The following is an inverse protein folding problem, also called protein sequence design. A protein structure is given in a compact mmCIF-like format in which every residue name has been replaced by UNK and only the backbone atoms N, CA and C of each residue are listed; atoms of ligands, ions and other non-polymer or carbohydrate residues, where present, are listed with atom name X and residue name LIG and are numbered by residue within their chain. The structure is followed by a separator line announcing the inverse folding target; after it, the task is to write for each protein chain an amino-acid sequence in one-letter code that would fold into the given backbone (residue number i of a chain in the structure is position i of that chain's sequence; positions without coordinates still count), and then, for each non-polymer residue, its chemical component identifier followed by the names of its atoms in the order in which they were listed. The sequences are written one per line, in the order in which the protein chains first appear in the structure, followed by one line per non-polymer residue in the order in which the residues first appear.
data_IF_522732700136
#
_entry.id   IF_522732700136
#
_cell.length_a   1.000
_cell.length_b   1.000
_cell.length_c   1.000
_cell.angle_alpha   90.00
_cell.angle_beta   90.00
_cell.angle_gamma   90.00
#
_symmetry.space_group_name_H-M   'P 1'
#
loop_
_entity.id
_entity.type
_entity.pdbx_description
1 polymer ?
#
# COMPACT_ATOMS: atom_id res chain seq x y z
N UNK A 1 7.39 27.28 -3.73
CA UNK A 1 7.11 25.71 -3.32
C UNK A 1 6.59 25.73 -2.47
N UNK A 2 5.40 25.59 -2.41
CA UNK A 2 4.78 26.28 -0.89
C UNK A 2 5.08 24.99 -0.11
N UNK A 3 5.61 25.23 1.28
CA UNK A 3 5.69 23.95 2.09
C UNK A 3 4.88 23.75 2.54
N UNK A 4 3.90 22.34 2.36
CA UNK A 4 2.76 22.31 2.81
C UNK A 4 3.04 21.34 4.15
N UNK A 5 2.89 22.45 5.35
CA UNK A 5 3.03 22.09 6.54
C UNK A 5 1.85 20.95 6.93
N UNK A 6 2.76 19.74 7.55
CA UNK A 6 2.19 18.47 7.72
C UNK A 6 1.78 18.37 9.55
N UNK A 7 0.87 19.36 9.87
CA UNK A 7 -0.08 19.94 11.14
C UNK A 7 -1.22 19.70 11.23
N UNK A 8 -2.00 19.51 10.28
CA UNK A 8 -3.11 19.27 10.05
C UNK A 8 -3.86 18.17 10.04
N UNK A 9 -3.35 17.00 10.68
CA UNK A 9 -3.44 15.70 10.85
C UNK A 9 -4.79 15.66 11.89
N UNK A 10 -5.11 16.38 13.16
CA UNK A 10 -5.23 16.80 14.38
C UNK A 10 -7.07 17.21 13.98
N UNK A 11 -7.37 17.44 12.67
CA UNK A 11 -8.67 17.72 12.49
C UNK A 11 -9.54 17.05 11.21
N UNK A 12 -9.42 15.44 11.39
CA UNK A 12 -9.66 14.75 10.52
C UNK A 12 -10.53 13.78 11.35
N UNK A 13 -11.95 13.93 11.44
CA UNK A 13 -13.61 13.10 12.36
C UNK A 13 -12.59 11.76 13.01
N UNK A 14 -12.76 11.49 14.26
CA UNK A 14 -12.33 9.98 14.51
C UNK A 14 -12.84 9.03 13.63
N UNK A 15 -14.11 9.39 13.38
CA UNK A 15 -14.94 8.24 12.31
C UNK A 15 -14.50 8.07 11.30
N UNK A 16 -13.56 9.15 10.53
CA UNK A 16 -13.07 9.13 9.13
C UNK A 16 -11.57 8.26 9.02
N UNK A 17 -10.94 8.71 10.10
CA UNK A 17 -9.77 8.06 10.42
C UNK A 17 -9.91 6.48 10.45
N UNK A 18 -10.70 5.90 11.84
CA UNK A 18 -11.53 4.62 11.80
C UNK A 18 -11.29 4.14 11.00
N UNK A 19 -12.53 4.82 9.88
CA UNK A 19 -12.99 3.49 8.23
C UNK A 19 -11.90 3.85 7.20
N UNK A 20 -10.63 5.02 7.48
CA UNK A 20 -10.07 4.62 6.60
C UNK A 20 -8.71 3.78 7.01
N UNK A 21 -8.78 3.70 7.73
CA UNK A 21 -7.96 2.83 8.61
C UNK A 21 -8.27 1.11 8.36
N UNK A 22 -9.70 1.27 8.23
CA UNK A 22 -10.32 -0.38 7.79
C UNK A 22 -10.10 -0.54 6.47
N UNK A 23 -10.59 0.43 5.33
CA UNK A 23 -10.57 -0.15 4.53
C UNK A 23 -8.66 -0.05 4.16
N UNK A 24 -7.99 0.59 4.65
CA UNK A 24 -6.25 0.32 4.14
C UNK A 24 -5.95 -1.16 4.63
N UNK A 25 -6.66 -1.36 6.06
CA UNK A 25 -6.38 -2.93 6.28
C UNK A 25 -7.12 -4.22 5.33
N UNK A 26 -8.32 -3.94 5.09
CA UNK A 26 -8.72 -4.66 4.22
C UNK A 26 -8.09 -4.82 2.68
N UNK A 27 -7.38 -3.50 2.13
CA UNK A 27 -6.80 -3.57 0.76
C UNK A 27 -5.26 -4.27 0.81
N UNK A 28 -4.85 -4.36 1.93
CA UNK A 28 -3.29 -4.62 2.92
C UNK A 28 -3.94 -6.18 2.81
N UNK A 29 -5.14 -6.87 3.04
CA UNK A 29 -5.04 -8.62 3.02
C UNK A 29 -5.46 -8.79 1.50
N UNK A 30 -5.79 -8.13 0.66
CA UNK A 30 -6.11 -8.55 -0.38
C UNK A 30 -4.77 -8.57 -1.56
N UNK A 31 -3.84 -7.62 -1.21
CA UNK A 31 -2.61 -7.59 -1.53
C UNK A 31 -1.89 -8.53 -1.08
N UNK A 32 -1.73 -8.82 0.14
CA UNK A 32 -1.04 -10.14 0.54
C UNK A 32 -1.88 -11.42 0.30
N UNK A 33 -2.93 -11.67 -0.44
CA UNK A 33 -3.45 -12.99 -0.76
C UNK A 33 -2.97 -13.32 -2.11
N UNK A 34 -3.76 -11.92 -3.08
CA UNK A 34 -2.99 -12.35 -4.18
C UNK A 34 -1.56 -12.19 -4.74
N UNK A 35 -0.36 -12.11 -3.63
CA UNK A 35 0.83 -11.95 -4.01
C UNK A 35 0.86 -13.28 -3.50
N UNK A 36 0.46 -13.78 -2.49
CA UNK A 36 0.46 -15.28 -1.96
C UNK A 36 0.20 -16.29 -3.32
N UNK A 37 -0.97 -15.77 -4.10
CA UNK A 37 -1.43 -16.63 -5.05
C UNK A 37 0.14 -16.39 -6.11
N UNK A 38 0.38 -15.85 -6.06
CA UNK A 38 1.22 -15.31 -7.50
C UNK A 38 2.43 -15.39 -7.07
N UNK A 39 3.04 -15.86 -5.66
CA UNK A 39 4.54 -16.14 -5.56
C UNK A 39 4.26 -17.39 -4.34
N UNK A 40 4.11 -18.41 -4.91
CA UNK A 40 3.55 -19.33 -3.78
C UNK A 40 4.41 -20.19 -3.11
N UNK A 41 4.18 -20.65 -2.16
CA UNK A 41 5.41 -21.55 -1.26
C UNK A 41 5.83 -22.63 -2.00
N UNK A 42 7.15 -22.42 -2.01
CA UNK A 42 7.71 -23.53 -2.88
C UNK A 42 7.84 -24.78 -1.58
N UNK A 43 6.93 -25.82 -1.65
CA UNK A 43 7.45 -26.69 -0.87
C UNK A 43 8.21 -27.90 -1.03
N UNK A 44 9.69 -27.13 -0.83
CA UNK A 44 10.82 -27.90 -0.86
C UNK A 44 11.31 -27.71 0.48
N UNK A 45 11.36 -29.06 1.05
CA UNK A 45 12.01 -29.05 2.50
C UNK A 45 13.35 -28.53 2.78
N UNK A 46 13.70 -26.91 2.77
CA UNK A 46 14.91 -26.66 3.45
C UNK A 46 15.01 -26.18 4.78
N UNK A 47 16.03 -27.46 5.42
CA UNK A 47 16.65 -27.17 6.14
C UNK A 47 17.90 -26.23 5.84
N UNK A 48 17.99 -24.89 6.18
CA UNK A 48 18.71 -24.36 6.22
C UNK A 48 18.74 -22.68 7.43
N UNK A 49 19.85 -22.78 8.06
CA UNK A 49 20.19 -22.01 9.14
C UNK A 49 20.54 -21.00 8.63
N UNK A 50 19.95 -19.58 8.23
CA UNK A 50 20.06 -18.26 7.77
C UNK A 50 19.18 -17.84 8.66
N UNK A 51 20.28 -16.72 9.58
CA UNK A 51 19.42 -15.63 10.95
C UNK A 51 18.59 -14.23 9.74
N UNK A 52 18.16 -14.46 8.96
CA UNK A 52 16.96 -13.80 9.17
C UNK A 52 16.15 -13.79 9.96
N UNK A 53 16.72 -12.56 10.73
CA UNK A 53 14.99 -11.19 11.58
C UNK A 53 13.87 -11.99 10.96
N UNK A 54 12.88 -12.83 11.95
CA UNK A 54 11.73 -13.37 11.06
C UNK A 54 10.32 -12.44 10.03
N UNK A 55 11.42 -12.19 9.10
CA UNK A 55 10.59 -11.93 7.88
C UNK A 55 9.15 -12.62 7.41
N UNK A 56 7.99 -12.40 7.13
CA UNK A 56 7.23 -13.28 6.65
C UNK A 56 7.44 -14.08 5.51
N UNK A 57 7.39 -15.34 4.97
CA UNK A 57 7.83 -16.22 4.01
C UNK A 57 7.55 -15.43 2.75
N UNK A 58 6.22 -15.15 2.60
CA UNK A 58 5.91 -13.68 1.47
C UNK A 58 6.51 -12.55 1.07
N UNK A 59 6.84 -12.11 2.03
CA UNK A 59 8.25 -11.12 2.12
C UNK A 59 9.78 -11.19 1.85
N UNK A 60 10.19 -12.34 1.99
CA UNK A 60 11.28 -13.23 1.40
C UNK A 60 10.88 -13.02 -0.07
N UNK A 61 9.79 -14.29 0.01
CA UNK A 61 9.59 -14.31 -1.63
C UNK A 61 9.53 -13.61 -2.56
N UNK A 62 9.11 -12.36 -1.70
CA UNK A 62 8.86 -10.79 -2.85
C UNK A 62 9.95 -10.14 -3.09
N UNK A 63 10.87 -9.90 -1.83
CA UNK A 63 12.16 -9.90 -2.29
C UNK A 63 13.03 -10.53 -2.99
N UNK A 64 13.37 -12.01 -3.01
CA UNK A 64 14.07 -12.33 -4.09
C UNK A 64 13.35 -12.64 -5.67
N UNK A 65 11.72 -11.98 -5.65
CA UNK A 65 11.18 -11.89 -7.17
C UNK A 65 12.19 -9.79 -7.11
N UNK A 66 11.95 -9.40 -6.43
CA UNK A 66 12.49 -7.93 -6.68
C UNK A 66 13.88 -7.82 -6.90
N UNK A 67 14.50 -8.56 -6.45
CA UNK A 67 16.01 -8.86 -6.67
C UNK A 67 16.45 -9.70 -8.44
N UNK A 68 15.60 -10.20 -8.73
CA UNK A 68 15.57 -11.39 -9.51
C UNK A 68 15.39 -10.07 -10.93
N UNK A 69 14.99 -8.91 -10.70
CA UNK A 69 14.56 -7.91 -11.77
C UNK A 69 15.40 -6.94 -12.15
N UNK A 70 15.18 -6.57 -12.91
CA UNK A 70 15.68 -5.39 -13.87
C UNK A 70 15.98 -4.14 -12.78
N UNK A 71 14.93 -3.72 -11.63
CA UNK A 71 14.49 -3.22 -10.92
C UNK A 71 15.70 -3.04 -9.53
N UNK A 72 16.29 -3.91 -9.09
CA UNK A 72 17.21 -4.85 -8.26
C UNK A 72 17.48 -3.42 -7.53
N UNK A 73 18.15 -2.43 -8.13
CA UNK A 73 18.97 -1.52 -7.41
C UNK A 73 18.29 -0.36 -6.87
N UNK A 74 17.19 0.19 -7.76
CA UNK A 74 15.79 0.86 -7.21
C UNK A 74 14.96 0.50 -6.18
N UNK A 75 15.27 -1.18 -6.39
CA UNK A 75 14.37 -1.48 -4.77
C UNK A 75 14.94 -1.53 -3.48
N UNK A 76 16.29 -2.20 -3.97
CA UNK A 76 17.14 -1.75 -2.82
C UNK A 76 17.29 -0.74 -1.75
N UNK A 77 17.69 0.30 -3.08
CA UNK A 77 17.30 1.86 -2.16
C UNK A 77 15.97 2.58 -1.41
N UNK A 78 14.89 1.63 -1.96
CA UNK A 78 13.38 1.63 -1.27
C UNK A 78 13.35 1.19 0.37
N UNK A 79 14.32 -0.31 -0.19
CA UNK A 79 14.24 -1.17 1.76
C UNK A 79 15.50 -0.13 2.29
N UNK A 80 16.60 0.00 2.07
CA UNK A 80 17.41 1.09 3.04
C UNK A 80 16.80 2.26 3.04
N UNK A 81 15.87 2.64 2.84
CA UNK A 81 15.20 3.93 3.37
C UNK A 81 14.05 3.16 4.12
N UNK A 82 13.24 2.55 4.00
CA UNK A 82 12.47 1.92 5.10
C UNK A 82 12.65 1.53 6.16
N UNK A 83 14.06 0.63 6.37
CA UNK A 83 14.81 0.43 7.33
C UNK A 83 15.33 1.26 8.33
N UNK A 84 15.68 2.51 7.70
CA UNK A 84 15.95 4.18 8.30
C UNK A 84 14.59 4.80 8.84
N UNK A 85 13.41 4.49 8.29
CA UNK A 85 12.44 5.23 8.49
C UNK A 85 11.18 4.91 9.17
N UNK A 86 10.79 3.31 8.91
CA UNK A 86 9.75 2.97 9.05
C UNK A 86 8.41 3.32 8.23
N UNK A 87 8.71 4.53 7.56
CA UNK A 87 6.72 5.05 7.25
C UNK A 87 7.52 5.39 5.28
N UNK A 88 6.57 4.60 4.86
CA UNK A 88 6.59 4.47 3.29
C UNK A 88 6.66 5.91 2.68
N UNK A 89 5.71 6.92 3.25
CA UNK A 89 5.20 8.30 3.08
C UNK A 89 7.04 9.03 2.88
N UNK A 90 7.94 8.76 3.99
CA UNK A 90 9.01 9.21 4.04
C UNK A 90 9.89 8.76 2.77
N UNK A 91 9.38 7.60 2.57
CA UNK A 91 10.56 6.79 1.14
C UNK A 91 9.97 7.24 -0.15
N UNK A 92 8.81 8.06 -0.52
CA UNK A 92 8.53 8.50 -1.60
C UNK A 92 8.88 8.61 -2.63
N UNK A 93 9.68 9.27 -2.93
CA UNK A 93 10.99 9.13 -3.83
C UNK A 93 11.18 8.28 -4.33
N UNK A 94 12.02 7.15 -3.63
CA UNK A 94 12.95 5.95 -3.66
C UNK A 94 11.62 5.07 -4.46
N UNK A 95 10.16 5.18 -3.68
CA UNK A 95 9.05 4.23 -4.25
C UNK A 95 8.57 4.76 -5.53
N UNK A 96 8.77 6.43 -6.03
CA UNK A 96 8.66 6.85 -7.40
C UNK A 96 9.60 6.10 -8.27
N UNK A 97 10.65 6.12 -8.07
CA UNK A 97 11.65 5.56 -9.00
C UNK A 97 11.44 4.07 -9.24
N UNK A 98 11.44 2.98 -8.17
CA UNK A 98 10.57 1.91 -8.31
C UNK A 98 9.74 1.34 -8.79
N UNK A 99 8.70 2.56 -8.95
CA UNK A 99 7.98 2.18 -10.09
C UNK A 99 7.92 2.39 -11.02
N UNK A 100 8.77 3.77 -10.94
CA UNK A 100 9.22 4.00 -12.77
C UNK A 100 9.95 3.13 -13.10
N UNK A 101 11.07 2.28 -12.85
CA UNK A 101 11.51 1.18 -13.35
C UNK A 101 10.74 0.15 -13.49
N UNK A 102 9.95 0.08 -12.92
CA UNK A 102 8.88 -1.12 -13.16
C UNK A 102 8.04 -1.48 -14.18
N UNK A 103 7.65 0.34 -14.70
CA UNK A 103 6.89 0.08 -15.72
C UNK A 103 7.42 0.08 -17.05
N UNK A 104 8.84 0.80 -16.57
CA UNK A 104 10.31 0.47 -18.20
C UNK A 104 10.33 -1.33 -18.36
N UNK A 105 10.38 -1.43 -17.33
CA UNK A 105 10.32 -3.07 -17.27
C UNK A 105 9.12 -4.37 -17.00
N UNK A 106 7.90 -3.59 -17.72
CA UNK A 106 6.53 -4.45 -17.86
C UNK A 106 6.69 -5.58 -17.70
N UNK A 107 7.15 -6.24 -18.83
CA UNK A 107 6.78 -7.47 -19.01
C UNK A 107 7.30 -8.19 -18.02
N UNK A 108 8.20 -8.17 -17.53
CA UNK A 108 8.85 -8.79 -15.49
C UNK A 108 7.64 -8.29 -14.78
N UNK A 109 7.34 -7.42 -14.28
CA UNK A 109 7.19 -6.49 -13.48
C UNK A 109 4.94 -6.70 -13.24
N UNK A 110 4.97 -7.25 -14.92
CA UNK A 110 3.55 -7.26 -15.15
C UNK A 110 2.33 -7.66 -13.96
N UNK A 111 2.75 -8.66 -13.30
CA UNK A 111 1.92 -9.30 -12.39
C UNK A 111 1.78 -8.32 -11.14
N UNK A 112 3.01 -8.36 -10.65
CA UNK A 112 2.62 -6.96 -9.16
C UNK A 112 2.17 -5.98 -9.77
N UNK A 113 2.49 -5.28 -10.90
CA UNK A 113 1.54 -3.94 -11.28
C UNK A 113 0.35 -4.26 -11.20
N UNK A 114 -0.20 -5.79 -11.85
CA UNK A 114 -1.50 -6.28 -11.81
C UNK A 114 -2.62 -6.02 -10.79
N UNK A 115 -1.94 -6.41 -9.51
CA UNK A 115 -2.18 -6.11 -8.18
C UNK A 115 -2.39 -5.10 -8.05
N UNK A 116 -1.09 -3.99 -7.63
CA UNK A 116 -0.93 -2.78 -6.70
C UNK A 116 -1.90 -2.15 -7.68
N UNK A 117 -2.37 -2.64 -9.02
CA UNK A 117 -3.57 -1.45 -9.80
C UNK A 117 -5.01 -1.83 -9.37
N UNK A 118 -5.39 -3.42 -9.24
CA UNK A 118 -6.15 -3.39 -8.66
C UNK A 118 -6.61 -2.88 -6.97
N UNK A 119 -5.70 -3.15 -6.19
CA UNK A 119 -5.86 -2.65 -4.77
C UNK A 119 -5.95 -1.22 -4.75
N UNK A 120 -5.11 -0.09 -5.87
CA UNK A 120 -5.28 1.51 -5.42
C UNK A 120 -7.26 1.43 -6.46
N UNK A 121 -7.45 1.02 -7.52
CA UNK A 121 -8.65 1.05 -7.98
C UNK A 121 -9.93 0.61 -6.95
N UNK A 122 -9.73 -0.55 -5.67
CA UNK A 122 -10.41 -0.96 -4.79
C UNK A 122 -10.55 0.36 -3.64
N UNK A 123 -9.39 0.62 -3.36
CA UNK A 123 -9.13 1.49 -2.32
C UNK A 123 -9.91 3.08 -2.52
N UNK A 124 -10.19 3.13 -4.39
CA UNK A 124 -10.37 4.86 -4.45
C UNK A 124 -11.70 4.53 -4.50
N UNK A 125 -11.88 3.22 -5.31
CA UNK A 125 -13.73 3.19 -4.95
C UNK A 125 -14.59 3.29 -3.10
N UNK A 126 -13.70 2.55 -2.59
CA UNK A 126 -14.26 2.08 -1.29
C UNK A 126 -13.87 3.87 -0.31
N UNK A 127 -12.71 4.54 -1.20
CA UNK A 127 -13.03 5.71 -0.09
C UNK A 127 -13.67 7.06 -0.76
N UNK A 128 -14.12 7.02 -1.99
CA UNK A 128 -15.10 7.45 -2.46
C UNK A 128 -17.05 6.97 -2.16
N UNK A 129 -16.97 5.71 -2.16
CA UNK A 129 -18.26 5.37 -1.38
C UNK A 129 -18.43 6.12 -0.26
N UNK A 130 -17.26 5.84 0.64
CA UNK A 130 -17.59 6.77 1.73
C UNK A 130 -17.59 8.17 2.08
N UNK A 131 -17.14 8.70 1.40
CA UNK A 131 -17.29 10.42 0.91
C UNK A 131 -18.63 10.45 0.75
N UNK A 132 -19.42 9.68 -0.59
CA UNK A 132 -20.84 10.09 -0.66
C UNK A 132 -21.61 10.19 0.37
N UNK A 133 -21.20 8.74 1.09
CA UNK A 133 -22.10 8.88 2.32
C UNK A 133 -21.57 9.47 3.35
N UNK A 134 -20.95 10.35 3.36
CA UNK A 134 -20.47 11.36 4.54
C UNK A 134 -21.83 13.12 4.04
N UNK A 135 -21.28 13.09 2.50
CA UNK A 135 -22.06 13.97 2.24
C UNK A 135 -23.83 13.97 2.35
N UNK A 136 -23.94 12.50 2.30
CA UNK A 136 -25.64 12.00 2.48
C UNK A 136 -25.89 12.26 3.80
N UNK A 137 -25.13 12.39 4.53
CA UNK A 137 -25.56 12.03 6.21
C UNK A 137 -25.58 13.94 6.68
N UNK A 138 -25.03 14.44 5.84
CA UNK A 138 -24.40 16.13 6.35
C UNK A 138 -25.71 16.63 5.70
N UNK A 139 -26.25 15.98 4.39
CA UNK A 139 -27.51 16.98 3.76
C UNK A 139 -28.98 16.54 4.64
N UNK A 140 -28.56 15.39 5.12
CA UNK A 140 -29.84 15.01 5.99
C UNK A 140 -29.85 15.25 7.44
N UNK A 141 -28.42 15.69 7.93
CA UNK A 141 -28.60 16.49 9.26
C UNK A 141 -28.86 17.87 9.05
N UNK A 142 -28.55 18.11 7.73
CA UNK A 142 -28.41 19.83 7.76
C UNK A 142 -30.37 20.18 7.01
N UNK A 143 -31.34 19.43 6.81
CA UNK A 143 -32.04 19.64 6.14
C UNK A 143 -33.31 19.37 7.68
N UNK A 144 -32.66 18.98 8.57
CA UNK A 144 -33.98 18.54 9.82
C UNK A 144 -33.31 19.77 10.54
N UNK A 145 -32.39 20.17 10.61
CA UNK A 145 -31.98 22.02 11.29
C UNK A 145 -33.09 22.71 11.09
N UNK A 146 -33.70 22.70 9.55
CA UNK A 146 -34.01 23.81 9.28
C UNK A 146 -35.89 23.99 9.54
N UNK A 147 -36.21 22.22 9.77
CA UNK A 147 -37.63 22.41 10.09
C UNK A 147 -37.40 22.26 11.70
N UNK A 148 -36.76 22.92 12.63
CA UNK A 148 -37.16 23.41 14.13
C UNK A 148 -37.68 24.23 14.13
#
# INVERSE_FOLDING_TARGET
MEDYDVEDVDDVPEKVSVQLEAMAKATVEMVDRELNDFLPLKLEESSSTDEREEYDELSVRFCDFMEAGGCKESFKALEDCMDDTQRILKCRKHLTLLKKCMDAHFCYYQPILKIAKTAEVNMLKDIHAFVLKQEEEELAASNQADEG
#
